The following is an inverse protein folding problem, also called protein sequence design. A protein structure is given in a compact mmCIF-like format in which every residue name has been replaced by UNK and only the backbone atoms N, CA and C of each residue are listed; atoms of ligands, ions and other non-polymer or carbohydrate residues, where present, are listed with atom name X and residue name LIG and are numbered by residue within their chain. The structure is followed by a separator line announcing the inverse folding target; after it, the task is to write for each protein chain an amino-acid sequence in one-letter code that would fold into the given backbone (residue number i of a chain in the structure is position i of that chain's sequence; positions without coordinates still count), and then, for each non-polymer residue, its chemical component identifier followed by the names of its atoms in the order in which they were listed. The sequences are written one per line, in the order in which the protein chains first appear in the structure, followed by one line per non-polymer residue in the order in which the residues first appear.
data_IF_906072310037
#
_entry.id   IF_906072310037
#
_cell.length_a   1.000
_cell.length_b   1.000
_cell.length_c   1.000
_cell.angle_alpha   90.00
_cell.angle_beta   90.00
_cell.angle_gamma   90.00
#
_symmetry.space_group_name_H-M   'P 1'
#
loop_
_entity.id
_entity.type
_entity.pdbx_description
1 polymer ?
#
# COMPACT_ATOMS: atom_id res chain seq x y z
N UNK A 1 -18.57 3.75 -10.21
CA UNK A 1 -17.88 5.22 -9.61
C UNK A 1 -16.07 4.89 -10.26
N UNK A 2 -15.69 5.42 -10.17
CA UNK A 2 -14.00 5.11 -10.70
C UNK A 2 -13.52 5.60 -9.63
N UNK A 3 -12.45 4.56 -9.38
CA UNK A 3 -11.47 5.09 -8.37
C UNK A 3 -10.57 6.02 -8.20
N UNK A 4 -10.11 6.97 -7.06
CA UNK A 4 -9.44 8.06 -7.44
C UNK A 4 -7.85 7.49 -6.71
N UNK A 5 -6.97 8.68 -7.27
CA UNK A 5 -5.46 8.37 -6.63
C UNK A 5 -5.65 8.59 -4.95
N UNK A 6 -6.31 9.60 -4.32
CA UNK A 6 -6.37 9.62 -3.16
C UNK A 6 -6.86 8.85 -2.33
N UNK A 7 -7.99 7.73 -2.63
CA UNK A 7 -8.25 6.54 -2.30
C UNK A 7 -7.24 5.93 -1.93
N UNK A 8 -6.77 5.21 -3.24
CA UNK A 8 -5.36 4.09 -2.98
C UNK A 8 -4.35 4.88 -2.41
N UNK A 9 -4.04 6.42 -2.53
CA UNK A 9 -2.76 6.68 -1.33
C UNK A 9 -3.20 6.79 -0.42
N UNK A 10 -4.79 7.14 0.66
CA UNK A 10 -5.02 6.84 1.87
C UNK A 10 -5.00 5.33 2.12
N UNK A 11 -5.55 4.44 1.32
CA UNK A 11 -5.37 3.13 1.68
C UNK A 11 -3.70 2.60 1.85
N UNK A 12 -3.04 2.83 1.38
CA UNK A 12 -1.79 2.73 1.79
C UNK A 12 -0.93 3.46 2.40
N UNK A 13 -1.32 4.38 3.06
CA UNK A 13 -0.75 5.24 3.90
C UNK A 13 1.05 6.00 3.16
N UNK A 14 0.02 6.43 1.65
CA UNK A 14 2.03 7.31 1.47
C UNK A 14 1.45 8.26 1.91
N UNK A 15 2.99 8.79 2.64
CA UNK A 15 1.84 10.21 3.25
C UNK A 15 0.94 10.36 4.70
N UNK A 16 0.99 8.97 5.63
CA UNK A 16 0.56 9.27 6.40
C UNK A 16 0.10 10.56 7.61
N UNK A 17 1.54 11.35 7.56
CA UNK A 17 1.82 12.35 8.37
C UNK A 17 1.35 13.92 7.61
N UNK A 18 0.84 13.90 6.20
CA UNK A 18 0.75 14.92 5.32
C UNK A 18 1.43 15.47 5.18
N UNK A 19 2.43 16.18 6.01
CA UNK A 19 4.04 17.19 5.69
C UNK A 19 5.38 16.27 5.34
N UNK A 20 4.89 15.36 4.67
CA UNK A 20 6.34 15.06 4.10
C UNK A 20 6.12 14.90 2.42
N UNK A 21 7.59 14.41 1.40
CA UNK A 21 7.01 13.96 0.70
C UNK A 21 6.74 12.75 0.14
N UNK A 22 5.59 12.61 -0.70
CA UNK A 22 5.09 11.36 -1.07
C UNK A 22 5.87 10.33 -2.02
N UNK A 23 6.00 8.65 -1.04
CA UNK A 23 6.63 7.79 -1.42
C UNK A 23 6.34 7.76 -3.20
N UNK A 24 5.06 7.71 -3.47
CA UNK A 24 4.95 7.00 -5.13
C UNK A 24 4.57 8.38 -5.26
N UNK A 25 5.02 9.12 -6.66
CA UNK A 25 4.49 10.30 -7.44
C UNK A 25 2.96 10.34 -7.94
N UNK A 26 2.07 10.83 -8.26
CA UNK A 26 1.33 11.06 -9.03
C UNK A 26 0.74 10.22 -10.60
N UNK A 27 1.80 10.26 -10.62
CA UNK A 27 1.86 9.77 -11.97
C UNK A 27 2.14 7.98 -12.29
N UNK A 28 2.48 7.72 -10.87
CA UNK A 28 2.55 6.14 -10.73
C UNK A 28 1.07 5.56 -9.96
N UNK A 29 0.42 6.43 -9.45
CA UNK A 29 -1.22 6.54 -8.77
C UNK A 29 -1.73 6.30 -10.29
N UNK A 30 -1.64 7.04 -11.13
CA UNK A 30 -2.63 7.16 -12.07
C UNK A 30 -2.33 6.24 -13.05
N UNK A 31 -0.84 5.25 -13.53
CA UNK A 31 -0.68 4.02 -13.96
C UNK A 31 -1.14 2.88 -13.52
N UNK A 32 -1.27 2.84 -11.73
CA UNK A 32 -1.78 1.98 -11.57
C UNK A 32 -3.46 1.84 -11.33
N UNK A 33 -3.89 2.72 -11.32
CA UNK A 33 -5.31 3.00 -11.46
C UNK A 33 -5.80 2.46 -12.81
N UNK A 34 -5.21 2.92 -13.52
CA UNK A 34 -5.46 2.10 -14.88
C UNK A 34 -5.17 0.77 -15.18
N UNK A 35 -4.42 0.30 -14.69
CA UNK A 35 -3.76 -1.45 -15.10
C UNK A 35 -4.64 -2.18 -14.06
N UNK A 36 -5.23 -1.59 -13.05
CA UNK A 36 -5.80 -1.91 -11.90
C UNK A 36 -6.79 -1.68 -11.34
N UNK A 37 -8.50 -1.15 -12.04
CA UNK A 37 -9.41 -0.05 -11.68
C UNK A 37 -10.11 -0.84 -10.23
N UNK A 38 -9.72 -1.42 -9.92
CA UNK A 38 -10.48 -2.35 -8.58
C UNK A 38 -9.40 -1.62 -7.27
N UNK A 39 -10.28 -0.59 -6.39
CA UNK A 39 -9.78 -0.04 -5.43
C UNK A 39 -8.64 -1.27 -5.04
N UNK A 40 -8.93 -2.46 -4.46
CA UNK A 40 -7.95 -3.13 -3.62
C UNK A 40 -6.79 -3.91 -4.50
N UNK A 41 -7.06 -4.11 -5.60
CA UNK A 41 -5.90 -4.08 -6.36
C UNK A 41 -5.20 -3.50 -6.55
N UNK A 42 -5.55 -2.39 -7.36
CA UNK A 42 -4.35 -1.26 -7.03
C UNK A 42 -4.03 -0.54 -5.54
N UNK A 43 -4.39 -1.06 -4.81
CA UNK A 43 -3.76 -0.97 -3.14
C UNK A 43 -2.64 -1.93 -3.02
N UNK A 44 -3.20 -3.02 -3.14
CA UNK A 44 -2.02 -3.98 -3.40
C UNK A 44 -0.92 -3.60 -4.10
N UNK A 45 -0.92 -3.56 -5.86
CA UNK A 45 -0.01 -2.99 -6.33
C UNK A 45 0.52 -1.97 -6.15
N UNK A 46 0.08 -0.53 -5.48
CA UNK A 46 0.69 0.70 -4.84
C UNK A 46 1.34 0.15 -3.50
N UNK A 47 1.14 -1.05 -2.67
CA UNK A 47 1.98 -1.06 -1.71
C UNK A 47 3.09 -1.94 -1.99
N UNK A 48 2.99 -2.76 -2.87
CA UNK A 48 3.86 -3.56 -3.50
C UNK A 48 5.21 -2.41 -4.03
N UNK A 49 4.81 -1.65 -4.89
CA UNK A 49 5.56 -0.90 -5.33
C UNK A 49 6.38 0.33 -4.37
N UNK A 50 5.29 0.37 -3.12
CA UNK A 50 6.27 1.13 -2.27
C UNK A 50 7.38 0.48 -1.54
N UNK A 51 6.94 -0.68 -1.11
CA UNK A 51 8.18 -2.07 -0.64
C UNK A 51 8.83 -2.07 -1.64
N UNK A 52 8.92 -1.91 -2.97
CA UNK A 52 10.15 -2.34 -3.89
C UNK A 52 11.00 -0.85 -3.88
N UNK A 53 10.90 0.41 -3.96
CA UNK A 53 11.40 1.64 -2.98
C UNK A 53 11.85 1.34 -1.93
N UNK A 54 11.93 0.98 -0.75
CA UNK A 54 12.53 0.17 0.46
C UNK A 54 13.04 -0.87 0.10
N UNK A 55 13.25 -1.81 -0.59
CA UNK A 55 14.21 -2.71 -1.12
C UNK A 55 15.08 -2.31 -1.08
N UNK A 56 15.34 -1.35 -2.25
CA UNK A 56 16.40 -1.03 -3.35
C UNK A 56 16.95 -0.08 -2.46
N UNK A 57 16.48 0.70 -1.25
CA UNK A 57 17.12 1.22 -0.45
C UNK A 57 17.75 0.74 0.92
N UNK A 58 17.37 -0.52 1.08
CA UNK A 58 17.81 -1.40 2.00
C UNK A 58 18.77 -2.33 1.53
N UNK A 59 19.63 -2.31 -0.29
CA UNK A 59 20.64 -2.57 -0.63
C UNK A 59 21.89 -1.96 -0.61
N UNK A 60 21.80 -0.39 -0.29
CA UNK A 60 22.93 0.54 -0.10
C UNK A 60 22.76 1.21 1.06
N UNK A 61 21.75 0.65 2.12
CA UNK A 61 21.90 0.99 3.55
C UNK A 61 22.96 -0.34 4.35
N UNK A 62 23.60 0.47 5.22
CA UNK A 62 24.02 -0.08 6.70
C UNK A 62 23.75 0.15 8.24
N UNK A 63 23.87 -0.75 8.85
CA UNK A 63 23.24 -0.26 10.43
C UNK A 63 22.19 -0.45 10.36
N UNK A 64 21.63 0.27 11.44
CA UNK A 64 20.11 0.79 11.87
C UNK A 64 19.53 1.58 10.62
N UNK A 65 19.60 2.05 9.83
CA UNK A 65 19.08 2.45 8.74
C UNK A 65 18.71 1.66 8.00
N UNK A 66 19.35 0.22 7.80
CA UNK A 66 18.88 -1.13 6.97
C UNK A 66 18.01 -1.40 7.43
N UNK A 67 17.76 -1.77 8.94
CA UNK A 67 17.00 -2.28 9.99
C UNK A 67 15.70 -1.65 9.64
N UNK A 68 15.60 -0.21 10.02
CA UNK A 68 14.22 0.33 9.55
C UNK A 68 13.77 0.41 8.51
N UNK A 69 14.69 0.77 6.95
CA UNK A 69 14.04 0.57 5.90
C UNK A 69 13.62 -0.91 5.56
N UNK A 70 13.74 -2.37 6.03
CA UNK A 70 13.73 -3.50 6.37
C UNK A 70 12.45 -3.56 6.81
N UNK A 71 11.94 -2.85 7.74
CA UNK A 71 10.97 -2.89 8.78
C UNK A 71 9.64 -2.35 7.65
N UNK A 72 10.08 -0.96 7.22
CA UNK A 72 9.20 -0.46 6.31
C UNK A 72 8.80 -1.66 5.02
N UNK A 73 9.94 -2.29 4.25
CA UNK A 73 9.57 -3.07 3.28
C UNK A 73 8.49 -4.36 3.91
N UNK A 74 9.07 -4.79 5.06
CA UNK A 74 8.05 -5.85 5.33
C UNK A 74 6.51 -5.10 6.02
N UNK A 75 6.25 -4.20 6.31
CA UNK A 75 4.80 -3.30 6.47
C UNK A 75 4.25 -3.10 5.47
N UNK A 76 4.92 -2.64 4.21
CA UNK A 76 3.88 -2.24 2.75
C UNK A 76 3.90 -3.72 2.15
N UNK A 77 4.87 -5.08 2.20
CA UNK A 77 4.37 -6.04 2.00
C UNK A 77 3.23 -6.62 2.73
N UNK A 78 3.28 -6.23 4.14
CA UNK A 78 2.13 -6.99 4.81
C UNK A 78 1.04 -5.96 4.20
N UNK A 79 0.83 -4.75 4.00
CA UNK A 79 -0.73 -4.36 3.41
C UNK A 79 -0.94 -4.62 2.31
N UNK A 80 0.14 -5.28 1.34
CA UNK A 80 -0.32 -5.79 -0.24
C UNK A 80 -0.56 -7.14 -0.09
N UNK A 81 -0.35 -8.07 0.55
CA UNK A 81 -1.20 -8.79 0.93
C UNK A 81 -2.02 -8.92 1.64
N UNK A 82 -2.71 -8.03 2.63
CA UNK A 82 -3.88 -7.50 2.95
C UNK A 82 -5.17 -7.00 2.35
N UNK A 83 -4.94 -6.18 1.27
CA UNK A 83 -5.38 -5.80 0.17
C UNK A 83 -5.32 -7.11 -1.05
N UNK A 84 -4.94 -7.51 -0.70
CA UNK A 84 -4.48 -8.74 -1.92
C UNK A 84 -5.81 -9.76 -1.64
N UNK A 85 -5.88 -10.17 -0.41
CA UNK A 85 -7.16 -11.41 0.17
C UNK A 85 -8.50 -10.45 0.33
N UNK A 86 -8.72 -8.77 0.62
CA UNK A 86 -9.37 -8.11 0.24
C UNK A 86 -10.21 -7.95 -1.02
N UNK A 87 -9.02 -7.90 -1.86
CA UNK A 87 -9.30 -7.87 -3.56
C UNK A 87 -9.99 -9.40 -3.97
N UNK A 88 -10.06 -10.24 -3.10
CA UNK A 88 -10.51 -11.56 -3.36
C UNK A 88 -11.69 -11.76 -2.47
N UNK A 89 -12.20 -11.34 -1.33
CA UNK A 89 -13.05 -11.88 -0.72
C UNK A 89 -14.05 -10.45 -0.94
N UNK A 90 -13.74 -9.81 -1.44
CA UNK A 90 -14.86 -8.83 -2.20
C UNK A 90 -15.04 -9.35 -3.49
N UNK A 91 -15.01 -9.94 -4.21
CA UNK A 91 -15.28 -10.82 -5.38
C UNK A 91 -15.85 -12.09 -4.34
N UNK A 92 -15.96 -12.81 -3.38
CA UNK A 92 -16.67 -14.15 -3.07
C UNK A 92 -17.21 -14.07 -1.85
N UNK A 93 -16.95 -13.01 -0.65
CA UNK A 93 -18.36 -12.65 -0.06
C UNK A 93 -17.69 -11.66 1.13
N UNK A 94 -19.16 -10.77 1.43
CA UNK A 94 -18.90 -9.83 2.66
C UNK A 94 -18.47 -10.24 3.77
N UNK A 95 -17.10 -10.40 3.85
CA UNK A 95 -16.64 -10.94 5.50
C UNK A 95 -15.95 -9.72 5.50
N UNK A 96 -15.51 -8.56 6.77
CA UNK A 96 -14.80 -7.86 7.10
C UNK A 96 -13.41 -8.94 7.85
N UNK A 97 -12.21 -8.94 7.42
CA UNK A 97 -11.34 -9.45 8.07
C UNK A 97 -11.03 -8.34 9.00
N UNK A 98 -10.56 -8.68 10.07
CA UNK A 98 -10.23 -7.18 11.43
C UNK A 98 -8.52 -7.31 11.00
N UNK A 99 -8.06 -6.12 10.71
CA UNK A 99 -6.68 -6.04 10.87
C UNK A 99 -6.29 -5.41 12.34
N UNK A 100 -5.54 -6.58 13.04
CA UNK A 100 -4.87 -5.73 14.49
C UNK A 100 -5.46 -4.95 15.21
N UNK A 101 -6.81 -4.79 15.46
CA UNK A 101 -7.55 -4.23 16.42
C UNK A 101 -7.58 -2.84 16.19
N UNK A 102 -7.85 -2.58 15.03
CA UNK A 102 -8.23 -1.17 14.63
C UNK A 102 -9.71 -1.08 13.31
N UNK A 103 -10.60 -1.16 13.93
CA UNK A 103 -11.78 -1.29 12.91
C UNK A 103 -11.78 0.34 12.01
N UNK A 104 -11.33 0.06 11.01
CA UNK A 104 -11.67 0.91 10.39
C UNK A 104 -12.99 0.83 9.38
N UNK A 105 -14.18 1.15 10.53
CA UNK A 105 -15.75 1.16 9.93
C UNK A 105 -16.22 2.86 9.46
N UNK A 106 -16.83 2.24 8.53
CA UNK A 106 -17.34 4.07 7.15
C UNK A 106 -16.68 5.06 8.04
#
# INVERSE_FOLDING_TARGET
MAITEAQVRRLVQDNPDGGGTNILASDDYSLIITTEPKLYRAAALAARMIASTFAEKVEIAAGSAKIRLQQKYRQYMHYANAFDSRAEEGDLSGATPQLHGISIAD
#
